data_IF_234116622239
#
_entry.id   IF_234116622239
#
_cell.length_a   1.000
_cell.length_b   1.000
_cell.length_c   1.000
_cell.angle_alpha   90.00
_cell.angle_beta   90.00
_cell.angle_gamma   90.00
#
_symmetry.space_group_name_H-M   'P 1'
#
loop_
_entity.id
_entity.type
_entity.pdbx_description
1 polymer ?
#
# COMPACT_ATOMS: atom_id res chain seq x y z
N UNK A 1 1.33 19.23 -7.44
CA UNK A 1 2.60 17.99 -8.25
C UNK A 1 3.91 18.87 -8.79
N UNK A 2 3.93 20.18 -8.41
CA UNK A 2 5.30 20.57 -8.91
C UNK A 2 5.73 20.62 -7.75
N UNK A 3 4.96 22.03 -6.85
CA UNK A 3 5.81 22.03 -5.07
C UNK A 3 6.27 20.21 -4.85
N UNK A 4 5.57 19.35 -4.73
CA UNK A 4 5.57 17.87 -3.81
C UNK A 4 6.94 17.53 -4.61
N UNK A 5 6.79 17.57 -6.06
CA UNK A 5 7.93 16.84 -6.70
C UNK A 5 9.57 17.79 -6.43
N UNK A 6 9.45 19.05 -6.31
CA UNK A 6 10.46 19.94 -6.76
C UNK A 6 11.01 19.18 -4.93
N UNK A 7 10.40 19.43 -4.08
CA UNK A 7 10.72 19.55 -2.76
C UNK A 7 11.20 17.51 -2.30
N UNK A 8 10.65 16.76 -3.25
CA UNK A 8 11.05 15.33 -2.87
C UNK A 8 12.38 15.26 -3.31
N UNK A 9 12.81 16.04 -5.11
CA UNK A 9 13.98 15.69 -5.49
C UNK A 9 15.09 16.47 -4.59
N UNK A 10 14.92 17.63 -4.30
CA UNK A 10 15.39 18.41 -3.52
C UNK A 10 16.04 17.88 -2.21
N UNK A 11 15.57 16.94 -1.96
CA UNK A 11 15.86 15.98 -0.60
C UNK A 11 16.40 14.89 -1.10
N UNK A 12 16.66 14.23 -2.42
CA UNK A 12 17.17 13.57 -2.73
C UNK A 12 16.07 11.92 -3.05
N UNK A 13 14.98 12.05 -3.06
CA UNK A 13 14.18 11.07 -3.26
C UNK A 13 13.05 11.00 -4.33
N UNK A 14 12.24 10.71 -4.23
CA UNK A 14 11.37 9.70 -5.78
C UNK A 14 10.36 10.34 -5.01
N UNK A 15 9.60 11.18 -5.44
CA UNK A 15 8.59 11.27 -5.17
C UNK A 15 7.33 10.33 -5.91
N UNK A 16 6.42 9.44 -4.85
CA UNK A 16 5.26 8.60 -4.88
C UNK A 16 3.82 8.97 -4.35
N UNK A 17 2.94 9.37 -5.51
CA UNK A 17 1.85 9.42 -5.70
C UNK A 17 1.11 8.68 -5.92
N UNK A 18 0.00 8.23 -4.90
CA UNK A 18 -1.15 7.40 -4.70
C UNK A 18 -2.75 8.36 -5.70
N UNK A 19 -2.64 7.25 -6.85
CA UNK A 19 -3.97 7.71 -7.32
C UNK A 19 -4.78 7.19 -6.89
N UNK A 20 -6.02 7.89 -6.73
CA UNK A 20 -6.97 6.85 -5.65
C UNK A 20 -8.19 8.00 -5.92
N UNK A 21 -8.47 7.79 -7.10
CA UNK A 21 -9.62 8.99 -7.85
C UNK A 21 -11.06 8.21 -8.09
N UNK A 22 -10.98 6.74 -8.59
CA UNK A 22 -12.35 6.15 -8.98
C UNK A 22 -13.22 6.05 -7.93
N UNK A 23 -13.16 5.99 -7.02
CA UNK A 23 -13.85 5.72 -5.84
C UNK A 23 -14.31 6.90 -5.54
N UNK A 24 -13.67 8.49 -5.39
CA UNK A 24 -14.02 9.55 -5.53
C UNK A 24 -14.96 10.62 -7.13
N UNK A 25 -14.95 9.56 -8.01
CA UNK A 25 -15.84 10.13 -8.99
C UNK A 25 -17.05 10.23 -9.01
N UNK A 26 -17.57 11.17 -9.56
CA UNK A 26 -19.26 11.60 -10.08
C UNK A 26 -20.03 10.79 -11.12
N UNK A 27 -21.16 10.12 -10.58
CA UNK A 27 -21.70 10.71 -9.63
C UNK A 27 -21.35 9.93 -8.13
N UNK A 28 -21.61 10.55 -7.16
CA UNK A 28 -21.52 9.97 -5.58
C UNK A 28 -22.76 8.98 -5.67
N UNK A 29 -21.70 8.13 -5.76
CA UNK A 29 -23.33 6.41 -5.38
C UNK A 29 -22.77 6.13 -3.95
N UNK A 30 -24.23 5.73 -3.67
CA UNK A 30 -24.69 4.48 -2.50
C UNK A 30 -23.75 3.00 -2.51
N UNK A 31 -23.41 2.99 -1.40
CA UNK A 31 -22.66 1.35 -1.35
C UNK A 31 -21.53 1.00 -0.67
N UNK A 32 -21.01 -0.08 -0.96
CA UNK A 32 -19.63 -0.14 -0.30
C UNK A 32 -18.78 -0.05 -1.78
N UNK A 33 -17.48 0.80 -1.23
CA UNK A 33 -16.23 0.88 -1.60
C UNK A 33 -16.24 0.00 -3.20
N UNK A 34 -16.29 -1.03 -2.97
CA UNK A 34 -16.14 -2.60 -4.36
C UNK A 34 -17.57 -2.04 -5.15
N UNK A 35 -18.59 -1.78 -4.65
CA UNK A 35 -19.66 -1.59 -5.87
C UNK A 35 -19.96 -0.37 -6.14
N UNK A 36 -19.41 0.74 -5.54
CA UNK A 36 -19.41 2.22 -6.40
C UNK A 36 -18.03 2.25 -7.15
N UNK A 37 -16.85 1.61 -6.91
CA UNK A 37 -15.52 1.08 -8.02
C UNK A 37 -15.94 0.89 -8.92
N UNK A 38 -16.12 -0.37 -8.76
CA UNK A 38 -17.08 -1.45 -10.24
C UNK A 38 -17.90 -0.87 -11.23
N UNK A 39 -19.14 0.22 -10.37
CA UNK A 39 -20.29 0.54 -11.19
C UNK A 39 -18.91 1.90 -11.76
N UNK A 40 -18.05 2.85 -11.22
CA UNK A 40 -17.88 3.76 -11.56
C UNK A 40 -17.05 3.90 -12.61
N UNK A 41 -16.16 2.35 -13.04
CA UNK A 41 -15.03 1.46 -13.97
C UNK A 41 -16.08 1.57 -15.22
N UNK A 42 -17.35 1.19 -15.50
CA UNK A 42 -18.43 0.84 -16.12
C UNK A 42 -18.90 2.10 -17.03
N UNK A 43 -19.27 2.91 -15.76
CA UNK A 43 -19.74 4.22 -16.40
C UNK A 43 -19.00 5.01 -17.32
N UNK A 44 -20.05 5.62 -18.96
CA UNK A 44 -18.81 6.08 -19.51
C UNK A 44 -18.88 7.65 -18.90
N UNK A 45 -19.56 7.94 -18.78
CA UNK A 45 -19.72 9.52 -18.48
C UNK A 45 -18.29 9.58 -17.31
N UNK A 46 -18.37 8.92 -16.45
CA UNK A 46 -17.45 8.86 -14.93
C UNK A 46 -15.60 8.69 -15.10
N UNK A 47 -16.28 7.74 -16.49
CA UNK A 47 -14.49 7.25 -16.89
C UNK A 47 -14.12 8.21 -18.05
N UNK A 48 -15.12 9.20 -18.62
CA UNK A 48 -14.08 9.93 -19.95
C UNK A 48 -13.99 10.97 -19.04
N UNK A 49 -14.04 11.29 -17.56
CA UNK A 49 -13.58 12.64 -16.83
C UNK A 49 -12.43 12.21 -16.25
N UNK A 50 -12.89 10.88 -15.52
CA UNK A 50 -11.30 10.18 -15.13
C UNK A 50 -10.07 10.19 -15.94
N UNK A 51 -10.38 9.27 -17.44
CA UNK A 51 -9.46 9.24 -18.54
C UNK A 51 -9.00 10.69 -18.57
N UNK A 52 -9.44 11.96 -18.95
CA UNK A 52 -8.51 13.20 -19.19
C UNK A 52 -7.99 13.69 -17.52
N UNK A 53 -8.16 12.85 -16.53
CA UNK A 53 -7.81 13.39 -15.61
C UNK A 53 -6.39 12.60 -15.40
N UNK A 54 -6.48 11.60 -15.45
CA UNK A 54 -5.13 10.50 -16.01
C UNK A 54 -4.20 11.15 -16.75
N UNK A 55 -4.88 11.35 -17.78
CA UNK A 55 -4.09 12.19 -19.17
C UNK A 55 -3.24 13.12 -18.58
N UNK A 56 -3.78 14.22 -18.27
CA UNK A 56 -3.18 15.60 -17.07
C UNK A 56 -2.49 15.13 -15.76
N UNK A 57 -2.35 13.86 -15.15
CA UNK A 57 -1.74 13.74 -14.77
C UNK A 57 0.22 13.52 -15.39
N UNK A 58 -0.45 12.71 -16.24
CA UNK A 58 0.78 12.21 -16.83
C UNK A 58 1.65 13.53 -17.81
N UNK A 59 1.25 14.48 -18.27
CA UNK A 59 1.44 15.32 -19.28
C UNK A 59 2.43 16.12 -17.99
N UNK A 60 1.51 16.17 -16.34
CA UNK A 60 2.25 17.25 -15.26
C UNK A 60 3.43 16.49 -14.88
N UNK A 61 3.36 15.00 -14.96
CA UNK A 61 4.57 14.21 -14.72
C UNK A 61 5.77 14.27 -15.46
N UNK A 62 5.10 14.55 -16.94
CA UNK A 62 6.43 14.46 -17.75
C UNK A 62 7.69 15.14 -17.66
N UNK A 63 8.67 14.83 -17.35
CA UNK A 63 9.89 15.65 -17.20
C UNK A 63 11.49 14.33 -17.30
N UNK A 64 12.28 14.77 -16.50
CA UNK A 64 13.81 13.73 -16.60
C UNK A 64 14.22 12.98 -15.62
N UNK A 65 12.70 13.51 -14.41
CA UNK A 65 13.46 12.81 -13.37
C UNK A 65 12.14 11.32 -12.84
N UNK A 66 12.07 10.57 -12.34
CA UNK A 66 11.73 9.74 -11.72
C UNK A 66 10.50 10.11 -10.96
N UNK A 67 9.26 9.90 -11.50
CA UNK A 67 8.09 10.05 -10.73
C UNK A 67 7.26 8.45 -10.57
N UNK A 68 7.17 7.87 -9.41
CA UNK A 68 6.01 6.65 -9.40
C UNK A 68 4.90 7.11 -9.24
N UNK A 69 3.77 6.68 -9.97
CA UNK A 69 2.11 6.43 -9.78
C UNK A 69 1.95 5.12 -9.38
N UNK A 70 1.63 4.78 -8.13
CA UNK A 70 1.35 3.72 -7.73
C UNK A 70 -0.66 3.89 -7.95
N UNK A 71 -1.14 2.91 -8.54
CA UNK A 71 -2.59 3.33 -9.15
C UNK A 71 -3.34 2.60 -8.81
N UNK A 72 -4.83 2.97 -8.06
CA UNK A 72 -6.07 2.85 -7.48
C UNK A 72 -5.63 1.80 -6.48
N UNK A 73 -5.19 1.58 -5.51
CA UNK A 73 -5.24 1.08 -4.51
C UNK A 73 -6.11 -0.01 -4.29
N UNK A 74 -7.33 -0.11 -3.92
CA UNK A 74 -8.21 -1.30 -3.70
C UNK A 74 -8.67 -1.59 -4.72
N UNK A 75 -9.00 -1.14 -5.65
CA UNK A 75 -9.51 -1.01 -6.98
C UNK A 75 -9.32 -2.19 -7.54
N UNK A 76 -8.09 -2.80 -7.37
CA UNK A 76 -7.27 -4.08 -8.17
C UNK A 76 -7.60 -5.31 -7.15
N UNK A 77 -7.99 -5.13 -6.11
CA UNK A 77 -8.52 -6.03 -4.84
C UNK A 77 -9.87 -6.34 -5.81
N UNK A 78 -10.95 -5.17 -5.60
CA UNK A 78 -12.60 -5.55 -6.00
C UNK A 78 -12.72 -6.12 -7.26
N UNK A 79 -11.58 -5.53 -8.45
CA UNK A 79 -11.60 -6.43 -10.07
C UNK A 79 -11.04 -8.29 -9.80
N UNK A 80 -10.17 -8.08 -8.85
CA UNK A 80 -9.86 -9.43 -8.76
C UNK A 80 -10.77 -10.34 -7.99
N UNK A 81 -11.51 -9.85 -7.24
CA UNK A 81 -12.33 -10.36 -6.95
C UNK A 81 -14.11 -10.87 -7.60
N UNK A 82 -14.25 -9.65 -8.49
CA UNK A 82 -15.22 -9.70 -9.46
C UNK A 82 -14.40 -10.72 -10.70
N UNK A 83 -13.53 -11.05 -10.76
CA UNK A 83 -13.26 -11.48 -11.98
C UNK A 83 -13.71 -13.40 -12.20
N UNK A 84 -14.02 -13.59 -13.39
CA UNK A 84 -14.18 -15.08 -13.01
C UNK A 84 -12.63 -15.73 -14.01
N UNK A 85 -12.53 -16.80 -12.96
CA UNK A 85 -11.21 -17.71 -12.95
C UNK A 85 -10.14 -16.62 -13.28
N UNK A 86 -9.88 -15.92 -12.12
CA UNK A 86 -8.64 -14.99 -11.69
C UNK A 86 -8.65 -14.16 -13.21
N UNK A 87 -9.43 -13.95 -14.53
CA UNK A 87 -9.65 -13.35 -15.56
C UNK A 87 -9.72 -11.63 -15.61
N UNK A 88 -9.02 -11.34 -15.58
CA UNK A 88 -9.12 -9.21 -15.95
C UNK A 88 -10.46 -9.25 -16.78
N UNK A 89 -10.00 -10.00 -18.09
CA UNK A 89 -11.01 -9.47 -19.10
C UNK A 89 -12.64 -9.97 -18.59
N UNK A 90 -12.81 -10.47 -18.08
CA UNK A 90 -14.52 -10.29 -17.66
C UNK A 90 -15.18 -10.18 -16.49
N UNK A 91 -14.53 -8.56 -16.09
CA UNK A 91 -14.56 -7.38 -15.36
C UNK A 91 -15.21 -6.20 -16.43
N UNK A 92 -16.12 -5.78 -16.46
CA UNK A 92 -16.46 -4.80 -17.45
C UNK A 92 -15.88 -3.70 -16.95
N UNK A 93 -14.83 -2.42 -18.25
CA UNK A 93 -14.76 -1.32 -17.79
C UNK A 93 -14.83 -0.33 -19.31
N UNK A 94 -14.83 0.84 -19.27
CA UNK A 94 -14.99 1.51 -19.90
C UNK A 94 -13.41 2.32 -20.02
N UNK A 95 -12.99 2.05 -21.49
CA UNK A 95 -11.32 2.65 -22.06
C UNK A 95 -11.37 3.09 -23.25
N UNK A 96 -11.11 4.07 -23.45
CA UNK A 96 -10.92 4.90 -24.10
C UNK A 96 -10.04 4.44 -25.51
N UNK A 97 -10.54 4.92 -26.90
CA UNK A 97 -9.36 4.12 -27.86
C UNK A 97 -9.97 2.36 -28.75
N UNK A 98 -9.48 1.52 -28.88
CA UNK A 98 -9.25 0.80 -29.43
C UNK A 98 -8.92 -0.55 -28.46
N UNK A 99 -8.89 -0.74 -27.13
CA UNK A 99 -8.45 -1.55 -26.28
C UNK A 99 -9.49 -2.02 -25.76
N UNK A 100 -9.84 -3.27 -25.31
CA UNK A 100 -10.73 -4.16 -24.42
C UNK A 100 -11.74 -3.19 -23.68
N UNK A 101 -12.74 -3.36 -23.57
CA UNK A 101 -13.68 -2.79 -22.68
C UNK A 101 -14.12 -3.55 -21.66
N UNK A 102 -12.64 -3.73 -20.91
CA UNK A 102 -12.44 -4.50 -19.60
C UNK A 102 -11.34 -3.98 -18.98
N UNK A 103 -11.14 -4.51 -17.86
CA UNK A 103 -10.01 -4.09 -16.64
C UNK A 103 -8.53 -4.37 -17.18
N UNK A 104 -8.90 -5.71 -18.08
CA UNK A 104 -7.60 -5.86 -18.45
C UNK A 104 -6.81 -4.29 -19.75
N UNK A 105 -8.16 -3.97 -20.68
CA UNK A 105 -8.13 -2.85 -21.03
C UNK A 105 -8.07 -1.70 -20.39
N UNK A 106 -8.12 -1.42 -19.31
CA UNK A 106 -7.99 -0.29 -18.50
C UNK A 106 -6.32 -0.43 -17.85
N UNK A 107 -6.17 -1.22 -17.37
CA UNK A 107 -4.57 -1.42 -17.22
C UNK A 107 -3.83 -1.56 -18.27
N UNK A 108 -3.84 -1.62 -19.57
CA UNK A 108 -3.07 -1.45 -20.75
C UNK A 108 -3.47 0.38 -21.50
N UNK A 109 -4.60 0.91 -20.96
CA UNK A 109 -4.40 1.93 -21.01
C UNK A 109 -3.47 3.40 -20.49
N UNK A 110 -3.64 2.84 -18.90
CA UNK A 110 -2.30 3.29 -18.15
C UNK A 110 -1.12 2.95 -18.72
N UNK A 111 -0.80 2.14 -19.09
CA UNK A 111 0.98 1.58 -19.56
C UNK A 111 0.86 2.69 -21.11
N UNK A 112 -0.13 2.38 -21.97
CA UNK A 112 -0.27 3.14 -23.22
C UNK A 112 0.12 5.02 -23.02
N UNK A 113 -0.81 5.72 -22.18
CA UNK A 113 -0.59 7.06 -21.49
C UNK A 113 1.09 7.56 -20.87
N UNK A 114 1.14 6.54 -20.18
CA UNK A 114 2.49 6.47 -19.81
C UNK A 114 3.75 6.45 -20.59
N UNK A 115 3.77 5.93 -21.47
CA UNK A 115 4.82 5.12 -23.02
C UNK A 115 4.58 6.55 -23.79
N UNK A 116 3.31 6.97 -24.09
CA UNK A 116 3.30 8.60 -24.83
C UNK A 116 3.42 9.61 -24.10
N UNK A 117 3.25 10.19 -23.05
CA UNK A 117 3.53 11.25 -22.28
C UNK A 117 4.52 11.70 -21.35
N UNK A 118 5.03 10.26 -20.58
CA UNK A 118 5.45 10.27 -19.53
C UNK A 118 6.57 9.04 -19.17
N UNK A 119 7.35 8.68 -20.07
CA UNK A 119 7.98 8.01 -19.91
C UNK A 119 9.10 7.84 -18.56
N UNK A 120 9.64 8.72 -17.92
CA UNK A 120 9.97 9.06 -17.05
C UNK A 120 9.09 8.40 -15.45
N UNK A 121 7.55 8.25 -15.29
CA UNK A 121 6.83 7.89 -14.29
C UNK A 121 6.87 6.35 -14.51
N UNK A 122 7.18 5.41 -13.20
CA UNK A 122 7.22 4.06 -12.93
C UNK A 122 5.51 4.11 -12.58
N UNK A 123 5.21 2.77 -13.37
CA UNK A 123 3.24 2.79 -12.67
C UNK A 123 3.66 1.48 -11.65
N UNK A 124 2.72 1.63 -10.61
CA UNK A 124 3.04 0.88 -10.00
C UNK A 124 1.30 -0.21 -9.64
N UNK A 125 1.37 -1.06 -9.64
CA UNK A 125 0.21 -1.89 -9.51
C UNK A 125 0.08 -2.30 -7.71
N UNK A 126 -1.45 -2.13 -7.75
CA UNK A 126 -1.57 -2.71 -6.22
C UNK A 126 -2.14 -4.24 -5.78
N UNK A 127 -1.50 -4.80 -5.26
CA UNK A 127 -1.77 -6.19 -5.04
C UNK A 127 -2.68 -5.96 -3.67
N UNK A 128 -3.85 -6.66 -3.83
CA UNK A 128 -4.57 -7.19 -2.31
C UNK A 128 -3.86 -8.24 -1.86
N UNK A 129 -3.85 -8.37 -0.68
CA UNK A 129 -4.19 -9.74 0.00
C UNK A 129 -5.25 -10.55 0.24
N UNK A 130 -6.60 -9.61 0.09
CA UNK A 130 -7.82 -9.94 0.09
C UNK A 130 -8.38 -10.21 -1.15
N UNK A 131 -7.47 -10.07 -2.34
CA UNK A 131 -7.92 -9.75 -3.32
C UNK A 131 -8.57 -11.29 -4.47
N UNK A 132 -8.10 -12.25 -3.72
CA UNK A 132 -8.52 -13.98 -4.09
C UNK A 132 -9.56 -14.13 -2.77
N UNK A 133 -10.65 -13.24 -2.58
CA UNK A 133 -11.71 -13.38 -1.19
C UNK A 133 -11.64 -13.64 -0.03
N UNK A 134 -10.07 -14.36 0.06
CA UNK A 134 -9.60 -14.62 1.46
C UNK A 134 -8.81 -13.89 1.96
N UNK A 135 -8.51 -13.34 3.10
CA UNK A 135 -7.40 -12.51 3.92
C UNK A 135 -6.76 -13.00 4.49
N UNK A 136 -6.04 -13.18 4.46
CA UNK A 136 -4.16 -14.27 4.61
C UNK A 136 -4.08 -14.23 5.89
N UNK A 137 -4.57 -12.39 6.80
CA UNK A 137 -3.96 -11.86 8.08
C UNK A 137 -5.49 -12.49 9.13
N UNK A 138 -6.77 -12.49 8.59
CA UNK A 138 -7.50 -12.97 9.50
C UNK A 138 -7.60 -14.01 9.49
N UNK A 139 -7.67 -15.16 7.95
CA UNK A 139 -7.83 -16.07 8.27
C UNK A 139 -6.42 -17.24 8.65
N UNK A 140 -5.09 -16.85 8.63
CA UNK A 140 -4.32 -17.41 9.13
C UNK A 140 -3.89 -18.66 8.28
N UNK A 141 -4.30 -19.18 7.03
CA UNK A 141 -4.12 -20.15 6.41
C UNK A 141 -2.97 -20.48 6.38
N UNK A 142 -2.38 -21.96 6.03
CA UNK A 142 -1.66 -22.73 6.14
C UNK A 142 -0.87 -22.60 5.03
N UNK A 143 0.35 -22.72 5.17
CA UNK A 143 1.57 -22.24 3.96
C UNK A 143 1.25 -22.45 2.29
N UNK A 144 0.68 -23.76 2.52
CA UNK A 144 0.33 -24.29 0.95
C UNK A 144 -0.96 -23.46 0.83
N UNK A 145 -1.63 -23.22 1.30
CA UNK A 145 -3.04 -22.33 0.85
C UNK A 145 -2.64 -20.98 0.97
N UNK A 146 -1.60 -20.23 1.58
CA UNK A 146 -0.88 -18.88 1.42
C UNK A 146 -0.55 -18.68 -0.37
N UNK A 147 0.71 -19.92 -0.62
CA UNK A 147 0.98 -19.86 -2.06
C UNK A 147 0.16 -20.05 -2.47
N UNK A 148 -0.70 -20.86 -2.47
CA UNK A 148 -2.46 -20.77 -3.84
C UNK A 148 -2.78 -19.54 -4.11
N UNK A 149 -3.66 -19.09 -3.37
CA UNK A 149 -3.99 -17.74 -3.17
C UNK A 149 -2.67 -16.45 -4.20
N UNK A 150 -1.60 -16.56 -3.44
CA UNK A 150 -0.69 -15.67 -3.81
C UNK A 150 -0.20 -15.82 -5.46
N UNK A 151 -0.80 -17.11 -6.17
CA UNK A 151 -0.58 -17.29 -7.54
C UNK A 151 -1.53 -17.23 -7.88
N UNK A 152 -2.79 -17.21 -7.74
CA UNK A 152 -4.15 -16.96 -8.08
C UNK A 152 -3.72 -14.90 -8.42
N UNK A 153 -3.49 -14.24 -7.15
CA UNK A 153 -3.15 -13.42 -7.68
C UNK A 153 -2.68 -12.43 -8.56
N UNK A 154 -1.29 -13.38 -8.72
CA UNK A 154 -0.51 -13.71 -10.17
C UNK A 154 -0.80 -13.61 -11.36
N UNK A 155 -2.28 -14.85 -11.34
CA UNK A 155 -2.77 -15.45 -12.59
C UNK A 155 -3.72 -14.08 -13.02
N UNK A 156 -4.06 -13.37 -12.21
CA UNK A 156 -5.38 -11.84 -11.79
C UNK A 156 -4.32 -11.03 -12.44
N UNK A 157 -2.97 -10.47 -11.92
CA UNK A 157 -1.97 -9.95 -12.53
C UNK A 157 -1.59 -9.47 -13.55
N UNK A 158 -1.40 -11.05 -14.28
CA UNK A 158 -0.97 -11.45 -15.69
C UNK A 158 -1.49 -10.98 -17.21
N UNK A 159 -3.11 -11.77 -16.08
CA UNK A 159 -4.44 -11.44 -17.13
C UNK A 159 -4.48 -10.10 -17.64
N UNK A 160 -4.37 -9.08 -16.82
CA UNK A 160 -4.67 -7.89 -17.16
C UNK A 160 -3.25 -7.31 -18.67
N UNK A 161 -2.36 -8.59 -19.39
CA UNK A 161 -1.80 -7.97 -20.30
C UNK A 161 -1.33 -6.49 -20.62
N UNK A 162 -1.08 -6.02 -19.52
CA UNK A 162 -0.09 -4.85 -19.14
C UNK A 162 1.00 -4.80 -17.63
N UNK A 163 2.37 -4.27 -18.24
CA UNK A 163 3.53 -4.52 -17.50
C UNK A 163 3.23 -2.90 -16.61
N UNK A 164 3.31 -3.72 -15.58
CA UNK A 164 3.47 -2.68 -14.29
C UNK A 164 5.39 -2.52 -13.94
N UNK A 165 5.81 -1.44 -13.42
CA UNK A 165 7.36 -1.57 -12.90
C UNK A 165 7.51 -1.78 -11.34
N UNK A 166 6.77 -1.84 -10.44
CA UNK A 166 7.08 -2.50 -9.84
C UNK A 166 5.07 -2.75 -8.85
N UNK A 167 5.15 -3.31 -8.22
CA UNK A 167 3.88 -3.67 -7.38
C UNK A 167 4.00 -3.13 -5.80
N UNK A 168 2.90 -2.45 -5.48
CA UNK A 168 2.63 -2.37 -4.07
C UNK A 168 1.42 -3.07 -3.36
N UNK A 169 1.40 -3.33 -2.15
CA UNK A 169 0.64 -4.04 -0.91
C UNK A 169 0.74 -3.75 -0.02
N UNK A 170 -0.62 -3.51 0.96
CA UNK A 170 -1.31 -3.33 2.15
C UNK A 170 -0.60 -4.54 2.95
N UNK A 171 0.34 -3.23 3.69
CA UNK A 171 0.79 -4.12 4.81
C UNK A 171 -0.65 -4.07 6.18
N UNK A 172 -1.42 -2.97 6.59
CA UNK A 172 -2.87 -2.83 7.14
C UNK A 172 -3.08 -1.03 6.97
N UNK A 173 -4.48 -1.10 6.60
CA UNK A 173 -4.86 0.00 6.56
C UNK A 173 -4.96 1.11 7.86
N UNK A 174 -5.18 0.16 9.00
CA UNK A 174 -5.04 0.79 10.38
C UNK A 174 -3.76 -0.22 11.40
N UNK A 175 -3.17 0.48 12.57
CA UNK A 175 -2.88 -0.10 13.74
C UNK A 175 -3.53 -1.23 14.61
N UNK A 176 -2.91 -2.38 14.86
CA UNK A 176 -4.21 -3.61 15.60
C UNK A 176 -4.16 -2.89 16.50
N UNK A 177 -3.80 -1.99 17.56
CA UNK A 177 -4.68 -1.52 18.29
C UNK A 177 -5.96 -1.08 18.33
N UNK A 178 -5.94 -0.01 17.05
CA UNK A 178 -7.53 0.36 16.70
C UNK A 178 -8.51 -0.77 16.33
N UNK A 179 -8.08 -1.39 15.54
CA UNK A 179 -8.79 -2.61 15.69
C UNK A 179 -8.97 -3.81 17.07
N UNK A 180 -8.44 -3.67 17.35
CA UNK A 180 -8.48 -4.26 18.74
C UNK A 180 -9.53 -3.48 19.81
N UNK A 181 -8.83 -2.27 20.03
CA UNK A 181 -10.05 -1.34 20.68
C UNK A 181 -11.62 -0.49 20.16
N UNK A 182 -11.26 -0.12 18.99
CA UNK A 182 -12.11 0.39 18.23
C UNK A 182 -13.53 -0.88 17.27
N UNK A 183 -12.32 -1.42 16.87
CA UNK A 183 -13.41 -2.89 16.21
C UNK A 183 -13.74 -4.37 16.86
N UNK A 184 -13.28 -3.80 17.95
CA UNK A 184 -13.49 -5.46 18.96
C UNK A 184 -12.37 -6.78 18.16
N UNK A 185 -11.00 -6.73 17.05
CA UNK A 185 -10.85 -7.46 16.63
C UNK A 185 -9.49 -7.91 17.21
N UNK A 186 -8.88 -8.42 18.02
CA UNK A 186 -7.48 -8.31 17.91
C UNK A 186 -6.56 -8.75 17.42
N UNK A 187 -7.34 -9.89 15.94
CA UNK A 187 -6.64 -10.55 15.32
C UNK A 187 -5.87 -10.03 13.93
N UNK A 188 -6.11 -8.91 14.32
CA UNK A 188 -4.68 -7.83 13.24
C UNK A 188 -3.56 -7.88 14.21
N UNK A 189 -2.87 -8.40 15.23
CA UNK A 189 -1.82 -7.90 15.59
C UNK A 189 -0.91 -9.30 15.52
N UNK A 190 0.10 -8.97 14.13
CA UNK A 190 0.96 -10.25 14.11
C UNK A 190 2.29 -10.57 14.82
N UNK A 191 2.10 -11.98 14.50
CA UNK A 191 2.98 -12.70 15.27
C UNK A 191 4.11 -13.68 14.67
N UNK A 192 5.20 -13.05 14.76
CA UNK A 192 6.36 -14.09 14.08
C UNK A 192 5.88 -14.81 12.49
N UNK A 193 4.81 -15.51 13.38
CA UNK A 193 3.83 -16.90 12.48
C UNK A 193 3.47 -15.80 10.69
N UNK A 194 2.77 -14.99 11.64
CA UNK A 194 2.05 -14.01 10.70
C UNK A 194 2.94 -13.21 9.54
N UNK A 195 3.94 -13.21 10.51
CA UNK A 195 5.38 -12.14 9.44
C UNK A 195 5.72 -12.84 8.34
N UNK A 196 5.53 -13.95 8.78
CA UNK A 196 6.39 -15.12 7.74
C UNK A 196 5.24 -15.65 6.60
N UNK A 197 3.87 -15.29 7.21
CA UNK A 197 2.70 -15.57 5.96
C UNK A 197 2.46 -14.84 5.35
N UNK A 198 2.62 -13.88 5.31
CA UNK A 198 2.74 -12.09 4.65
C UNK A 198 4.25 -12.42 3.58
N UNK A 199 5.19 -12.91 4.42
CA UNK A 199 6.30 -12.86 3.55
C UNK A 199 6.10 -13.55 2.65
N UNK A 200 5.60 -15.10 2.50
CA UNK A 200 5.92 -15.95 2.08
C UNK A 200 4.47 -15.51 0.81
N UNK A 201 3.62 -15.14 1.38
CA UNK A 201 2.67 -14.44 -0.07
C UNK A 201 3.31 -13.72 -0.96
N UNK A 202 4.10 -12.24 -0.30
CA UNK A 202 4.25 -11.15 -1.21
C UNK A 202 5.77 -12.23 -1.83
N UNK A 203 6.77 -12.82 -1.63
CA UNK A 203 7.65 -13.77 -2.01
C UNK A 203 7.03 -14.21 -2.73
N UNK A 204 6.04 -15.26 -3.31
CA UNK A 204 5.14 -16.42 -4.25
C UNK A 204 4.72 -15.06 -5.14
N UNK A 205 4.02 -14.47 -4.53
CA UNK A 205 3.42 -13.19 -6.21
C UNK A 205 4.65 -12.45 -6.65
N UNK A 206 5.55 -12.25 -6.27
CA UNK A 206 6.68 -11.73 -6.98
C UNK A 206 7.29 -11.99 -7.86
N UNK A 207 8.01 -13.81 -7.45
CA UNK A 207 8.38 -14.65 -8.19
C UNK A 207 7.20 -15.15 -9.49
N UNK A 208 6.31 -14.90 -9.60
CA UNK A 208 5.28 -15.77 -10.45
C UNK A 208 4.73 -13.88 -11.19
N UNK A 209 4.99 -13.29 -10.74
CA UNK A 209 4.60 -11.74 -11.61
C UNK A 209 5.32 -11.31 -12.01
N UNK A 210 6.67 -11.71 -11.80
CA UNK A 210 8.16 -10.97 -12.26
C UNK A 210 8.30 -9.15 -12.00
N UNK A 211 7.74 -8.87 -11.03
CA UNK A 211 7.70 -7.76 -10.39
C UNK A 211 8.84 -7.68 -9.05
N UNK A 212 9.19 -6.18 -8.68
CA UNK A 212 9.38 -6.28 -7.08
C UNK A 212 8.56 -5.95 -6.77
N UNK A 213 8.43 -5.30 -4.73
CA UNK A 213 7.09 -5.13 -4.55
C UNK A 213 7.47 -4.04 -3.50
N UNK A 214 7.00 -3.17 -3.25
CA UNK A 214 6.71 -1.71 -2.21
C UNK A 214 5.75 -2.43 -0.73
N UNK A 215 6.17 -2.22 0.34
CA UNK A 215 4.77 -2.75 1.29
C UNK A 215 4.63 -0.72 1.88
N UNK A 216 3.02 -1.02 1.60
CA UNK A 216 2.76 -0.04 1.78
C UNK A 216 1.56 0.24 2.95
N UNK A 217 1.61 1.83 3.69
CA UNK A 217 0.13 1.78 4.47
C UNK A 217 0.94 0.90 5.82
N UNK A 218 2.16 1.40 6.35
CA UNK A 218 2.74 0.24 7.29
C UNK A 218 2.26 1.11 8.37
N UNK A 219 1.53 0.45 9.35
CA UNK A 219 1.36 1.42 10.39
C UNK A 219 2.47 2.10 11.26
N UNK A 220 2.01 3.43 12.06
CA UNK A 220 3.75 3.94 13.07
C UNK A 220 2.96 3.39 14.52
N UNK A 221 2.08 3.17 15.07
CA UNK A 221 1.74 2.36 16.31
C UNK A 221 3.25 1.63 16.77
N UNK A 222 3.30 1.65 17.81
CA UNK A 222 4.47 0.59 19.01
C UNK A 222 3.63 0.96 20.14
N UNK A 223 4.45 -0.71 21.02
CA UNK A 223 4.19 -0.92 21.88
C UNK A 223 5.48 -0.26 23.14
N UNK A 224 5.92 0.80 22.79
CA UNK A 224 6.88 0.96 23.73
C UNK A 224 7.06 2.26 24.23
N UNK A 225 6.48 3.44 23.22
CA UNK A 225 6.00 4.78 23.71
C UNK A 225 5.01 4.95 24.30
N UNK A 226 4.80 5.59 25.23
CA UNK A 226 3.33 6.33 26.36
C UNK A 226 2.70 6.88 25.11
N UNK A 227 2.64 7.54 24.20
CA UNK A 227 1.71 8.10 23.38
C UNK A 227 0.92 7.09 22.91
N UNK A 228 1.03 5.75 22.65
CA UNK A 228 0.37 4.68 22.31
C UNK A 228 -0.70 4.43 23.64
N UNK A 229 -1.92 5.28 23.61
CA UNK A 229 -2.58 5.19 24.70
C UNK A 229 -4.30 4.70 24.11
N UNK A 230 -3.96 4.07 22.93
CA UNK A 230 -5.34 4.30 22.10
C UNK A 230 -6.60 4.68 21.95
N UNK A 231 -6.29 5.97 21.92
CA UNK A 231 -6.96 7.14 21.82
C UNK A 231 -6.84 8.20 21.19
N UNK A 232 -7.56 9.09 20.46
CA UNK A 232 -7.13 10.03 19.49
C UNK A 232 -6.00 9.94 18.89
N UNK A 233 -6.10 8.52 18.11
CA UNK A 233 -5.14 8.61 16.91
C UNK A 233 -4.02 7.93 17.56
N UNK A 234 -3.54 7.52 18.88
CA UNK A 234 -2.16 6.82 19.47
C UNK A 234 -2.76 5.56 19.86
N UNK A 235 -2.21 4.90 18.52
CA UNK A 235 -2.56 3.23 18.90
C UNK A 235 -1.45 2.54 18.35
N UNK A 236 -1.54 1.41 19.22
CA UNK A 236 -0.57 0.25 19.48
C UNK A 236 -0.45 -0.24 18.31
N UNK A 237 0.55 -0.55 17.59
CA UNK A 237 1.42 -1.66 16.82
C UNK A 237 2.64 -2.48 16.63
N UNK A 238 3.14 -3.32 16.43
CA UNK A 238 3.91 -4.29 16.32
C UNK A 238 4.95 -3.85 14.86
N UNK A 239 4.36 -3.38 14.13
CA UNK A 239 4.93 -3.37 12.65
C UNK A 239 6.10 -2.84 12.84
N UNK A 240 6.15 -1.39 13.00
CA UNK A 240 7.54 -0.69 12.97
C UNK A 240 8.66 -1.27 14.01
N UNK A 241 8.45 -1.73 14.78
CA UNK A 241 9.68 -2.62 15.64
C UNK A 241 9.53 -3.60 15.31
N UNK A 242 8.94 -4.60 14.66
CA UNK A 242 9.90 -5.81 13.60
C UNK A 242 10.62 -5.25 12.48
N UNK A 243 9.85 -4.17 11.81
CA UNK A 243 10.74 -3.79 10.74
C UNK A 243 12.00 -3.11 10.74
N UNK A 244 11.98 -2.09 12.21
CA UNK A 244 12.86 -1.31 12.22
C UNK A 244 13.24 -1.15 13.52
N UNK A 245 13.00 -2.16 14.52
CA UNK A 245 13.68 -2.58 15.68
C UNK A 245 15.07 -2.51 15.86
N UNK A 246 15.55 -3.17 17.35
CA UNK A 246 17.08 -3.68 17.04
C UNK A 246 17.68 -4.62 16.88
N UNK A 247 16.36 -5.39 16.24
CA UNK A 247 17.03 -6.66 15.65
C UNK A 247 15.91 -7.26 14.64
N UNK A 248 15.97 -5.94 13.69
CA UNK A 248 15.27 -5.80 12.76
C UNK A 248 15.68 -6.21 11.70
N UNK A 249 16.99 -6.28 11.14
CA UNK A 249 17.89 -6.50 9.82
C UNK A 249 17.56 -7.63 9.19
N UNK A 250 17.50 -8.78 10.25
CA UNK A 250 16.97 -10.05 9.59
C UNK A 250 15.79 -10.16 9.39
N UNK A 251 14.91 -9.17 9.70
CA UNK A 251 13.55 -9.33 8.76
C UNK A 251 13.64 -8.85 7.63
N UNK A 252 14.24 -7.62 7.66
CA UNK A 252 14.09 -6.41 6.43
C UNK A 252 15.18 -7.33 5.57
N UNK A 253 16.50 -8.08 5.84
CA UNK A 253 17.01 -9.23 4.85
C UNK A 253 16.36 -9.91 3.78
N UNK A 254 15.21 -10.93 4.96
CA UNK A 254 14.28 -11.62 4.55
C UNK A 254 13.20 -11.17 3.50
N UNK A 255 12.95 -9.68 3.87
CA UNK A 255 11.74 -9.04 2.74
C UNK A 255 12.84 -8.56 1.44
N UNK A 256 13.74 -7.70 2.02
CA UNK A 256 14.84 -7.72 0.35
C UNK A 256 14.97 -8.86 -0.45
N UNK A 257 15.25 -9.86 0.32
CA UNK A 257 15.18 -11.30 -0.51
C UNK A 257 13.94 -11.91 -1.34
N UNK A 258 12.92 -11.43 -0.31
CA UNK A 258 11.53 -11.80 -0.88
C UNK A 258 11.00 -10.97 -2.54
N UNK A 259 11.90 -9.91 -2.13
CA UNK A 259 11.84 -9.15 -3.41
C UNK A 259 11.19 -7.48 -3.19
N UNK A 260 10.92 -7.09 -2.21
CA UNK A 260 10.94 -6.02 -1.57
C UNK A 260 11.99 -4.97 -1.59
N UNK A 261 11.56 -3.75 -2.17
CA UNK A 261 12.39 -2.39 -2.67
C UNK A 261 12.25 -1.28 -1.91
N UNK A 262 11.12 -1.11 -0.79
CA UNK A 262 11.19 -0.31 -0.41
C UNK A 262 9.73 -0.18 0.58
N UNK A 263 9.57 0.41 2.02
CA UNK A 263 9.07 0.05 2.45
C UNK A 263 8.29 1.51 2.83
N UNK A 264 6.83 1.83 3.33
CA UNK A 264 6.33 2.78 3.32
C UNK A 264 5.39 3.15 4.31
N UNK A 265 6.19 4.24 5.39
CA UNK A 265 5.26 3.73 6.45
C UNK A 265 4.74 5.45 6.78
N UNK A 266 3.05 5.14 7.25
CA UNK A 266 2.37 6.53 7.28
C UNK A 266 0.99 6.03 7.82
N UNK A 267 1.00 7.06 8.46
CA UNK A 267 -0.61 7.28 8.42
C UNK A 267 -2.06 6.96 7.04
N UNK A 268 -2.64 5.80 7.42
CA UNK A 268 -3.90 5.54 6.46
C UNK A 268 -4.97 5.92 7.02
N UNK A 269 -5.62 5.14 6.93
CA UNK A 269 -6.81 5.55 7.23
C UNK A 269 -7.21 6.31 8.49
N UNK A 270 -8.74 7.37 8.82
CA UNK A 270 -9.06 7.74 10.19
C UNK A 270 -8.61 6.67 11.01
N UNK A 271 -7.98 7.06 12.12
CA UNK A 271 -7.93 6.34 13.71
C UNK A 271 -7.02 5.81 13.37
N UNK A 272 -5.59 5.95 12.96
CA UNK A 272 -4.21 5.40 12.43
C UNK A 272 -3.17 6.49 13.24
N UNK A 273 -2.23 6.18 13.73
CA UNK A 273 -1.21 6.44 14.67
C UNK A 273 -0.61 7.64 13.15
N UNK A 274 -0.15 8.66 13.95
CA UNK A 274 0.58 9.60 12.64
C UNK A 274 2.41 9.61 13.33
N UNK A 275 3.45 10.04 12.73
CA UNK A 275 4.44 10.40 13.00
C UNK A 275 4.81 12.04 13.33
N UNK A 276 3.30 12.53 13.81
CA UNK A 276 3.10 13.84 13.49
C UNK A 276 1.76 13.82 15.12
N UNK A 277 1.74 15.03 15.38
CA UNK A 277 0.55 15.70 16.01
C UNK A 277 -0.44 16.20 15.04
N UNK A 278 -1.24 14.92 14.99
CA UNK A 278 -2.53 14.71 13.82
C UNK A 278 -3.72 15.11 14.62
N UNK A 279 -3.78 14.95 15.78
CA UNK A 279 -4.97 15.56 16.58
C UNK A 279 -5.08 16.97 16.92
N UNK A 280 -3.93 17.63 17.06
CA UNK A 280 -3.63 18.16 17.64
C UNK A 280 -3.38 19.24 18.77
N UNK A 281 -3.47 17.74 19.97
CA UNK A 281 -3.94 17.93 21.26
C UNK A 281 -2.45 17.98 22.08
N UNK A 282 -1.12 18.51 21.64
CA UNK A 282 0.01 18.22 22.16
C UNK A 282 0.26 17.04 23.31
N UNK A 283 -0.32 16.21 22.92
CA UNK A 283 -0.03 15.32 23.87
C UNK A 283 1.46 14.84 23.76
N UNK A 284 2.32 14.67 24.83
CA UNK A 284 3.60 13.81 24.78
C UNK A 284 3.98 12.57 25.63
N UNK A 285 3.16 12.87 26.49
CA UNK A 285 2.99 11.52 27.54
C UNK A 285 1.15 11.27 28.19
N UNK A 286 0.45 10.77 27.44
CA UNK A 286 -0.83 10.24 27.69
C UNK A 286 -0.66 9.26 28.71
N UNK A 287 -1.74 8.93 29.31
CA UNK A 287 -1.62 7.16 30.33
C UNK A 287 -0.96 5.91 29.47
N UNK A 288 -0.31 5.39 30.09
CA UNK A 288 -0.42 3.83 29.18
C UNK A 288 -1.29 3.23 28.84
N UNK A 289 -1.15 2.09 28.30
CA UNK A 289 -2.08 1.44 27.48
C UNK A 289 -1.71 0.40 27.47
N UNK A 290 -2.14 -1.14 27.76
CA UNK A 290 -1.53 -2.57 27.13
C UNK A 290 0.09 -2.76 27.90
N UNK A 291 0.57 -2.11 28.69
CA UNK A 291 2.06 -2.00 29.13
C UNK A 291 2.59 -1.36 28.31
N UNK A 292 2.61 -0.23 27.37
CA UNK A 292 3.43 1.11 27.24
C UNK A 292 3.47 1.69 28.38
N UNK A 293 4.99 1.49 28.78
CA UNK A 293 5.33 2.33 30.00
C UNK A 293 6.21 3.38 29.59
N UNK A 294 7.03 3.14 28.41
CA UNK A 294 7.97 4.22 27.71
C UNK A 294 7.41 5.47 27.71
N UNK A 295 8.35 7.02 27.85
CA UNK A 295 7.75 8.51 27.97
C UNK A 295 7.66 8.24 26.54
N UNK A 296 7.15 9.22 25.94
CA UNK A 296 7.32 9.79 24.69
C UNK A 296 8.59 11.05 24.58
N UNK A 297 9.09 10.76 23.37
CA UNK A 297 9.86 11.77 23.63
C UNK A 297 9.59 13.42 22.49
N UNK A 298 8.63 13.23 21.84
CA UNK A 298 7.93 14.46 21.35
C UNK A 298 6.67 14.67 21.26
N UNK A 299 5.71 15.42 21.09
CA UNK A 299 4.06 15.55 20.53
C UNK A 299 3.32 15.06 19.35
N UNK A 300 4.16 13.69 19.53
CA UNK A 300 3.88 13.03 17.81
C UNK A 300 2.84 11.64 18.31
N UNK A 301 2.32 11.53 17.57
CA UNK A 301 0.95 10.22 18.54
C UNK A 301 1.47 9.05 18.34
N UNK A 302 2.89 8.85 17.74
CA UNK A 302 3.51 7.74 17.83
C UNK A 302 4.94 7.86 19.14
N UNK A 303 4.81 8.95 19.22
CA UNK A 303 5.87 9.23 20.71
C UNK A 303 7.14 9.25 19.84
N UNK A 304 7.10 9.54 18.74
CA UNK A 304 8.34 10.07 17.82
C UNK A 304 9.42 8.42 17.61
N UNK A 305 8.32 7.00 17.91
CA UNK A 305 9.34 6.20 17.62
C UNK A 305 10.11 5.73 16.32
N UNK A 306 9.17 6.21 15.78
CA UNK A 306 9.17 5.71 13.94
C UNK A 306 10.19 6.39 14.07
N UNK A 307 10.53 8.20 13.88
CA UNK A 307 11.66 8.41 13.29
C UNK A 307 12.99 8.36 14.27
N UNK A 308 12.55 7.96 15.30
CA UNK A 308 13.97 7.38 16.17
C UNK A 308 14.81 6.02 15.78
N UNK A 309 13.61 5.43 15.11
CA UNK A 309 14.10 3.45 14.38
C UNK A 309 14.89 3.97 13.08
N UNK A 310 13.78 5.26 12.63
CA UNK A 310 14.34 5.02 11.07
C UNK A 310 15.73 5.80 11.04
N UNK A 311 16.25 6.81 12.03
CA UNK A 311 17.46 7.50 12.66
C UNK A 311 18.77 6.49 12.35
N UNK A 312 18.09 5.24 13.37
CA UNK A 312 19.13 4.54 13.50
C UNK A 312 19.49 3.35 12.50
N UNK A 313 18.39 2.71 11.88
CA UNK A 313 18.93 2.03 10.51
C UNK A 313 19.68 3.16 9.71
N UNK A 314 19.46 3.55 9.07
CA UNK A 314 20.43 5.02 8.50
C UNK A 314 21.69 4.74 8.49
N UNK A 315 21.73 5.20 10.07
CA UNK A 315 22.95 5.42 10.80
C UNK A 315 23.90 4.08 10.57
N UNK A 316 23.18 2.91 10.60
CA UNK A 316 23.47 1.68 10.43
C UNK A 316 23.78 1.32 8.75
N UNK A 317 23.65 1.98 8.02
CA UNK A 317 23.36 2.07 6.37
C UNK A 317 22.18 1.19 5.75
N UNK A 318 22.10 2.30 5.32
CA UNK A 318 20.84 0.76 4.56
C UNK A 318 21.38 -0.40 3.57
N UNK A 319 20.05 -1.35 4.14
CA UNK A 319 20.39 -2.72 3.04
C UNK A 319 20.69 -2.62 1.60
N UNK A 320 21.60 -2.93 1.16
CA UNK A 320 22.13 -3.17 -0.49
C UNK A 320 20.93 -3.87 -1.31
N UNK A 321 19.98 -3.37 -1.94
CA UNK A 321 19.40 -4.31 -2.99
C UNK A 321 19.89 -5.23 -4.21
N UNK A 322 19.45 -6.49 -4.39
CA UNK A 322 19.66 -7.22 -4.90
C UNK A 322 19.96 -6.68 -6.18
N UNK A 323 21.20 -6.18 -7.23
CA UNK A 323 20.87 -6.15 -9.09
C UNK A 323 19.95 -7.36 -9.27
N UNK A 324 19.08 -6.78 -10.68
CA UNK A 324 18.37 -7.28 -11.42
C UNK A 324 19.62 -8.65 -11.63
N UNK A 325 18.90 -10.18 -11.89
CA UNK A 325 19.65 -11.00 -12.67
C UNK A 325 19.37 -10.21 -14.35
#
# INVERSE_FOLDING_TARGET
MTRYDAESWGAGTIPVFSYYQLLQSQPAEAGGEAAVDLAHLDDPATMTSYWADVRLFFQRARGSKTVVLHVEPDLWGYIEQAARGDDAATVPAVVPGNLPQTAAGFAQEFVRLRDALAPNVLLAYHMSGWGTKHDIVYEKPPAATVRAYAARSAVFYRSLGARFDVAFEDFSDRDAGYYQVVEHNANTWFSPADFARHLLYAATFVRLAGLRMVAWQIPLGNTVMRAENNTNDHYQDNRVQWLLGPTSRAHLRAYVAAGFVGFLFGRGADGNTCACDAAGDGVTNPPPIDGNTTASLSADDDGGYFKQQARLYYRAGALPLPRRA
#
